data_IF_513551554953
#
_entry.id   IF_513551554953
#
_cell.length_a   1.000
_cell.length_b   1.000
_cell.length_c   1.000
_cell.angle_alpha   90.00
_cell.angle_beta   90.00
_cell.angle_gamma   90.00
#
_symmetry.space_group_name_H-M   'P 1'
#
loop_
_entity.id
_entity.type
_entity.pdbx_description
1 polymer ?
#
# COMPACT_ATOMS: atom_id res chain seq x y z
N UNK A 1 -18.97 10.70 -4.74
CA UNK A 1 -18.31 11.16 -5.86
C UNK A 1 -16.66 11.38 -5.37
N UNK A 2 -16.60 11.31 -3.97
CA UNK A 2 -15.50 11.63 -3.54
C UNK A 2 -14.22 10.49 -3.72
N UNK A 3 -14.64 8.93 -3.46
CA UNK A 3 -13.59 8.57 -3.67
C UNK A 3 -13.14 8.13 -4.55
N UNK A 4 -13.63 8.44 -6.05
CA UNK A 4 -12.58 8.81 -7.44
C UNK A 4 -11.36 9.78 -7.19
N UNK A 5 -11.76 10.58 -6.69
CA UNK A 5 -10.58 11.85 -6.59
C UNK A 5 -9.57 11.15 -5.98
N UNK A 6 -9.78 10.48 -4.19
CA UNK A 6 -8.77 10.38 -3.73
C UNK A 6 -7.74 8.86 -4.35
N UNK A 7 -8.69 7.68 -5.19
CA UNK A 7 -8.11 6.60 -5.77
C UNK A 7 -6.69 7.37 -6.56
N UNK A 8 -7.24 8.27 -7.31
CA UNK A 8 -6.42 9.40 -8.64
C UNK A 8 -5.45 9.85 -7.97
N UNK A 9 -5.47 10.40 -6.61
CA UNK A 9 -3.82 10.99 -5.35
C UNK A 9 -3.76 10.32 -5.04
N UNK A 10 -4.06 8.97 -4.67
CA UNK A 10 -3.47 7.81 -4.05
C UNK A 10 -2.34 7.26 -5.06
N UNK A 11 -2.81 7.23 -6.37
CA UNK A 11 -2.36 7.00 -7.76
C UNK A 11 -1.01 7.79 -8.29
N UNK A 12 -1.46 8.86 -8.16
CA UNK A 12 -0.25 9.96 -8.41
C UNK A 12 0.97 9.35 -7.17
N UNK A 13 0.44 9.34 -5.81
CA UNK A 13 1.37 9.25 -5.06
C UNK A 13 2.26 7.88 -4.91
N UNK A 14 1.66 6.88 -5.38
CA UNK A 14 2.19 5.81 -6.04
C UNK A 14 3.36 5.66 -7.09
N UNK A 15 2.98 6.49 -8.22
CA UNK A 15 3.55 7.38 -9.58
C UNK A 15 4.60 7.97 -8.85
N UNK A 16 4.75 8.58 -7.77
CA UNK A 16 5.94 9.61 -7.29
C UNK A 16 7.11 8.61 -6.80
N UNK A 17 6.90 7.42 -6.49
CA UNK A 17 7.87 6.59 -5.69
C UNK A 17 8.34 7.43 -4.37
N UNK A 18 8.14 8.13 -3.96
CA UNK A 18 8.14 8.46 -2.45
C UNK A 18 7.77 6.87 -1.37
N UNK A 19 8.72 6.22 -1.23
CA UNK A 19 8.38 5.46 -0.26
C UNK A 19 7.54 5.54 1.26
N UNK A 20 7.67 6.95 1.71
CA UNK A 20 6.76 7.06 2.58
C UNK A 20 5.42 7.45 2.48
N UNK A 21 5.59 8.07 0.62
CA UNK A 21 3.91 8.44 0.59
C UNK A 21 3.16 6.86 0.18
N UNK A 22 3.99 5.79 -0.47
CA UNK A 22 3.53 4.51 -0.21
C UNK A 22 2.55 4.13 0.43
N UNK A 23 3.90 4.02 1.72
CA UNK A 23 3.56 3.11 3.42
C UNK A 23 2.30 4.11 3.42
N UNK A 24 1.87 5.45 3.76
CA UNK A 24 0.78 6.01 4.08
C UNK A 24 -0.35 5.73 3.45
N UNK A 25 -0.27 5.90 1.83
CA UNK A 25 -1.57 5.26 1.18
C UNK A 25 -1.85 3.32 1.92
N UNK A 26 -0.63 3.14 1.73
CA UNK A 26 -1.18 1.29 2.24
C UNK A 26 -1.68 1.04 3.61
N UNK A 27 -1.14 2.18 4.88
CA UNK A 27 -1.69 2.07 6.13
C UNK A 27 -3.13 2.93 6.08
N UNK A 28 -3.69 3.84 5.04
CA UNK A 28 -4.92 4.66 4.79
C UNK A 28 -5.80 3.59 4.48
N UNK A 29 -5.34 2.63 3.51
CA UNK A 29 -6.25 1.51 2.94
C UNK A 29 -6.70 0.69 4.04
N UNK A 30 -5.55 0.24 4.59
CA UNK A 30 -5.30 -1.10 5.49
C UNK A 30 -6.19 -0.53 6.60
N UNK A 31 -6.40 0.60 7.04
CA UNK A 31 -7.16 1.11 8.30
C UNK A 31 -9.18 1.12 7.81
N UNK A 32 -9.11 1.49 6.22
CA UNK A 32 -10.27 1.71 5.94
C UNK A 32 -10.71 0.04 5.65
N UNK A 33 -9.84 -0.82 5.57
CA UNK A 33 -10.21 -1.91 5.05
C UNK A 33 -10.78 -2.84 6.66
N UNK A 34 -10.39 -2.68 7.52
CA UNK A 34 -10.64 -3.22 8.79
C UNK A 34 -12.18 -2.26 9.30
N UNK A 35 -12.47 -1.47 8.29
CA UNK A 35 -13.69 -0.48 9.01
C UNK A 35 -14.91 -1.14 8.46
N UNK A 36 -14.78 -1.43 6.68
CA UNK A 36 -15.29 -1.66 5.54
C UNK A 36 -14.96 -2.11 4.59
N UNK A 37 -15.97 -2.86 4.07
CA UNK A 37 -15.23 -4.44 2.58
C UNK A 37 -15.21 -3.07 1.83
N UNK A 38 -13.58 -3.17 1.85
CA UNK A 38 -12.95 -2.13 0.32
C UNK A 38 -13.55 -2.73 -1.10
N UNK A 39 -13.92 -1.26 -1.87
CA UNK A 39 -13.95 -1.36 -3.44
C UNK A 39 -12.76 -2.19 -4.19
N UNK A 40 -13.44 -2.28 -5.36
CA UNK A 40 -12.41 -3.36 -6.61
C UNK A 40 -11.26 -2.05 -6.46
N UNK A 41 -11.43 -0.76 -6.83
CA UNK A 41 -10.29 0.20 -6.90
C UNK A 41 -9.52 -0.02 -5.66
N UNK A 42 -9.51 0.22 -4.30
CA UNK A 42 -9.38 0.41 -3.15
C UNK A 42 -8.34 -0.79 -3.09
N UNK A 43 -9.30 -2.28 -3.58
CA UNK A 43 -8.10 -3.29 -3.32
C UNK A 43 -6.97 -2.90 -4.48
N UNK A 44 -7.20 -2.63 -5.57
CA UNK A 44 -6.12 -2.69 -6.35
C UNK A 44 -5.16 -1.34 -6.30
N UNK A 45 -5.74 -0.43 -5.60
CA UNK A 45 -4.49 0.64 -5.34
C UNK A 45 -3.94 0.29 -3.71
N UNK A 46 -4.33 -0.88 -2.79
CA UNK A 46 -3.60 -1.41 -2.07
C UNK A 46 -2.65 -2.53 -2.31
N UNK A 47 -3.00 -3.31 -3.36
CA UNK A 47 -1.67 -4.09 -3.93
C UNK A 47 -0.55 -3.39 -4.53
N UNK A 48 -0.82 -2.56 -5.34
CA UNK A 48 -0.23 -1.57 -5.72
C UNK A 48 0.37 -1.31 -5.17
N UNK A 49 0.28 -0.62 -3.93
CA UNK A 49 0.97 0.22 -2.76
C UNK A 49 1.87 -1.05 -1.74
N UNK A 50 1.25 -1.80 -1.79
CA UNK A 50 1.86 -3.39 -1.06
C UNK A 50 2.78 -3.71 -1.61
N UNK A 51 2.98 -4.17 -3.14
CA UNK A 51 3.90 -4.81 -4.33
C UNK A 51 4.87 -3.47 -4.09
N UNK A 52 4.95 -2.32 -4.37
CA UNK A 52 6.07 -1.61 -4.40
C UNK A 52 6.67 -1.31 -3.19
N UNK A 53 5.94 -1.18 -2.13
CA UNK A 53 6.94 -1.08 -0.91
C UNK A 53 7.50 -2.37 -0.65
N UNK A 54 7.09 -3.36 -0.83
CA UNK A 54 7.56 -4.42 -0.72
C UNK A 54 8.87 -4.75 -1.16
N UNK A 55 8.95 -4.50 -2.46
CA UNK A 55 10.13 -4.64 -3.77
C UNK A 55 11.35 -3.20 -3.00
N UNK A 56 10.73 -2.23 -2.84
CA UNK A 56 11.58 -1.23 -2.22
C UNK A 56 12.48 -1.80 -0.93
N UNK A 57 11.88 -1.94 0.10
CA UNK A 57 12.07 -2.48 1.36
C UNK A 57 12.94 -3.54 1.00
N UNK A 58 12.30 -4.77 0.23
CA UNK A 58 13.41 -5.56 -0.02
C UNK A 58 14.83 -5.61 -0.57
N UNK A 59 14.39 -4.51 -1.54
CA UNK A 59 16.12 -3.68 -2.21
C UNK A 59 16.74 -2.95 -1.01
N UNK A 60 16.38 -2.57 0.03
CA UNK A 60 16.91 -1.81 0.99
C UNK A 60 17.51 -2.46 1.74
N UNK A 61 16.76 -3.37 2.24
CA UNK A 61 17.32 -4.14 2.84
C UNK A 61 18.44 -5.62 2.69
N UNK A 62 18.01 -5.63 0.92
CA UNK A 62 18.46 -6.96 0.81
C UNK A 62 17.71 -8.19 1.02
N UNK A 63 16.81 -8.52 1.35
CA UNK A 63 15.79 -9.30 1.81
C UNK A 63 14.94 -9.89 0.88
N UNK A 64 14.64 -10.99 0.89
CA UNK A 64 13.40 -11.44 0.20
C UNK A 64 12.21 -10.68 0.08
N UNK A 65 10.97 -10.43 -0.98
CA UNK A 65 9.83 -9.97 -0.96
C UNK A 65 8.90 -10.56 0.25
N UNK A 66 9.17 -11.97 0.45
CA UNK A 66 8.09 -13.11 1.47
C UNK A 66 8.39 -12.31 2.78
N UNK A 67 9.94 -12.55 3.00
CA UNK A 67 9.98 -11.76 4.54
C UNK A 67 9.71 -10.41 4.58
N UNK A 68 9.71 -9.75 3.73
CA UNK A 68 9.24 -8.04 3.81
C UNK A 68 7.48 -8.36 4.53
N UNK A 69 6.87 -9.07 3.28
CA UNK A 69 5.40 -9.91 3.24
C UNK A 69 5.08 -9.59 4.34
N UNK A 70 5.77 -10.53 5.29
CA UNK A 70 5.43 -11.61 6.45
C UNK A 70 5.44 -10.44 7.86
N UNK A 71 6.80 -9.03 7.48
CA UNK A 71 6.65 -8.15 8.10
C UNK A 71 5.94 -7.19 8.39
N UNK A 72 5.17 -7.26 6.82
CA UNK A 72 3.93 -6.26 6.57
C UNK A 72 2.57 -7.02 7.40
N UNK A 73 2.50 -8.38 7.08
CA UNK A 73 1.87 -8.76 7.98
C UNK A 73 1.49 -8.81 9.19
N UNK A 74 2.36 -8.92 9.90
CA UNK A 74 2.91 -8.74 11.25
C UNK A 74 2.41 -7.19 11.91
N UNK A 75 3.18 -6.30 11.31
CA UNK A 75 2.83 -4.76 11.81
C UNK A 75 1.03 -4.84 11.51
N UNK A 76 0.55 -5.17 10.66
CA UNK A 76 -0.95 -5.01 10.55
C UNK A 76 -2.33 -6.16 11.68
N UNK A 77 -1.49 -6.86 11.65
CA UNK A 77 -2.47 -7.93 12.63
C UNK A 77 -2.05 -7.59 14.30
#
# INVERSE_FOLDING_TARGET
>A
ASWSRRQREYNDKLKTGDLLEVAQVLRDLYQIGTGKELSYGEKKVLEQARKLLVTEVALAEGAKEAQVVQRLENIFH
#
